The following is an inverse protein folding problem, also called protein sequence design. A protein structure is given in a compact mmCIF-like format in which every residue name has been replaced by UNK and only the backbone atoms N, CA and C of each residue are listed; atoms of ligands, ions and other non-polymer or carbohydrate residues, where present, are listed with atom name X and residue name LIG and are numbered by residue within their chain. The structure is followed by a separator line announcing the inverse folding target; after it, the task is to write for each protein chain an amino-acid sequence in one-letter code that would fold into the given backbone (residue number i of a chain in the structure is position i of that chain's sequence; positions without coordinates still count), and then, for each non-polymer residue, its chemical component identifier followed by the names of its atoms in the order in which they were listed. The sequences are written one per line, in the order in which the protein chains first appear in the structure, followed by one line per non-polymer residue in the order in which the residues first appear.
data_IF_238384329199
#
_entry.id   IF_238384329199
#
_cell.length_a   1.000
_cell.length_b   1.000
_cell.length_c   1.000
_cell.angle_alpha   90.00
_cell.angle_beta   90.00
_cell.angle_gamma   90.00
#
_symmetry.space_group_name_H-M   'P 1'
#
loop_
_entity.id
_entity.type
_entity.pdbx_description
1 polymer ?
#
# COMPACT_ATOMS: atom_id res chain seq x y z
N UNK A 1 19.86 37.33 -21.64
CA UNK A 1 19.62 35.94 -21.26
C UNK A 1 18.30 35.21 -21.39
N UNK A 2 17.62 34.97 -21.95
CA UNK A 2 15.90 33.96 -22.33
C UNK A 2 16.07 33.13 -21.08
N UNK A 3 15.14 33.39 -20.22
CA UNK A 3 14.47 32.25 -19.51
C UNK A 3 14.42 31.05 -20.55
N UNK A 4 14.90 29.90 -20.50
CA UNK A 4 14.52 28.65 -21.37
C UNK A 4 12.77 28.54 -20.24
N UNK A 5 12.08 28.32 -20.77
CA UNK A 5 10.73 27.76 -19.90
C UNK A 5 11.05 26.33 -21.00
N UNK A 6 11.47 25.16 -20.59
CA UNK A 6 11.32 24.31 -20.38
C UNK A 6 10.39 23.22 -19.73
N UNK A 7 9.17 24.39 -20.41
CA UNK A 7 7.93 23.04 -20.43
C UNK A 7 7.71 22.10 -20.45
N UNK A 8 8.23 21.00 -19.43
CA UNK A 8 7.62 19.63 -19.56
C UNK A 8 8.49 18.02 -19.00
N UNK A 9 9.37 18.42 -18.38
CA UNK A 9 10.59 17.49 -17.70
C UNK A 9 10.28 16.60 -17.17
N UNK A 10 8.58 16.83 -16.22
CA UNK A 10 8.23 15.22 -15.47
C UNK A 10 6.68 15.42 -15.76
N UNK A 11 6.06 14.67 -16.39
CA UNK A 11 4.44 14.55 -16.74
C UNK A 11 4.44 13.39 -15.63
N UNK A 12 3.84 13.48 -14.45
CA UNK A 12 3.16 12.83 -13.33
C UNK A 12 2.46 11.81 -13.61
N UNK A 13 2.77 10.75 -14.70
CA UNK A 13 2.14 9.36 -15.23
C UNK A 13 2.68 8.68 -15.03
N UNK A 14 2.43 7.16 -15.32
CA UNK A 14 2.93 5.75 -15.55
C UNK A 14 3.79 6.07 -16.67
N UNK A 15 4.74 5.78 -16.95
CA UNK A 15 5.68 4.87 -15.12
C UNK A 15 6.31 5.24 -14.23
N UNK A 16 6.55 6.79 -14.15
CA UNK A 16 7.03 7.83 -13.32
C UNK A 16 6.27 8.23 -11.69
N UNK A 17 5.25 8.49 -12.36
CA UNK A 17 3.97 8.12 -10.80
C UNK A 17 3.11 7.53 -11.25
N UNK A 18 2.88 7.29 -10.24
CA UNK A 18 1.13 6.57 -10.06
C UNK A 18 0.29 6.82 -8.90
N UNK A 19 -1.34 7.45 -9.54
CA UNK A 19 -1.90 8.20 -8.34
C UNK A 19 -2.48 7.02 -7.72
N UNK A 20 -2.84 7.50 -6.56
CA UNK A 20 -3.06 6.50 -5.12
C UNK A 20 -3.77 7.20 -4.20
N UNK A 21 -4.81 6.91 -3.51
CA UNK A 21 -5.59 7.53 -2.66
C UNK A 21 -5.01 7.42 -1.20
N UNK A 22 -4.83 8.53 -0.77
CA UNK A 22 -4.00 8.07 1.05
C UNK A 22 -5.00 7.42 1.38
N UNK A 23 -4.78 5.89 1.91
CA UNK A 23 -6.16 5.50 2.52
C UNK A 23 -6.54 5.70 4.14
N UNK A 24 -5.13 6.69 4.70
CA UNK A 24 -6.16 7.44 6.05
C UNK A 24 -7.03 8.18 5.60
N UNK A 25 -6.79 9.27 4.40
CA UNK A 25 -8.03 10.00 4.18
C UNK A 25 -9.04 9.45 3.84
N UNK A 26 -9.05 8.16 3.14
CA UNK A 26 -10.33 7.89 2.41
C UNK A 26 -11.06 6.94 4.00
N UNK A 27 -10.40 6.68 4.60
CA UNK A 27 -10.91 5.93 6.14
C UNK A 27 -11.75 7.07 7.07
N UNK A 28 -10.93 8.26 7.08
CA UNK A 28 -11.05 9.30 7.68
C UNK A 28 -12.61 10.24 7.10
N UNK A 29 -12.73 10.18 5.55
CA UNK A 29 -13.93 10.29 5.11
C UNK A 29 -14.55 9.67 4.99
N UNK A 30 -14.90 8.57 5.27
CA UNK A 30 -15.54 7.21 5.80
C UNK A 30 -16.04 7.29 6.70
N UNK A 31 -14.91 7.89 7.81
CA UNK A 31 -15.59 7.74 9.54
C UNK A 31 -16.73 9.08 9.74
N UNK A 32 -16.10 10.29 8.80
CA UNK A 32 -17.00 11.28 8.81
C UNK A 32 -18.10 10.85 8.47
N UNK A 33 -18.66 10.39 7.47
CA UNK A 33 -19.70 10.21 6.87
C UNK A 33 -20.61 9.01 7.73
N UNK A 34 -20.16 7.89 7.25
CA UNK A 34 -20.76 6.82 8.12
C UNK A 34 -20.39 6.46 9.66
N UNK A 35 -19.18 6.89 10.14
CA UNK A 35 -18.68 6.17 11.51
C UNK A 35 -17.88 5.01 11.09
N UNK A 36 -17.67 4.89 13.01
CA UNK A 36 -16.51 4.08 12.93
C UNK A 36 -16.08 2.63 12.86
N UNK A 37 -17.39 2.21 12.49
CA UNK A 37 -17.54 0.53 12.12
C UNK A 37 -17.55 0.21 10.71
N UNK A 38 -17.95 1.13 9.78
CA UNK A 38 -17.51 1.36 8.45
C UNK A 38 -16.16 1.82 7.99
N UNK A 39 -15.78 2.90 8.85
CA UNK A 39 -14.41 3.24 8.62
C UNK A 39 -13.54 1.74 8.93
N UNK A 40 -13.83 1.32 9.90
CA UNK A 40 -13.01 -0.60 10.30
C UNK A 40 -13.19 -1.55 9.13
N UNK A 41 -14.01 -1.61 8.24
CA UNK A 41 -14.44 -2.14 7.42
C UNK A 41 -13.51 -1.42 6.10
N UNK A 42 -14.04 -0.16 5.81
CA UNK A 42 -13.20 0.06 4.61
C UNK A 42 -11.88 -0.19 4.99
N UNK A 43 -11.13 -0.02 6.06
CA UNK A 43 -9.61 -0.20 6.11
C UNK A 43 -9.40 -1.75 6.02
N UNK A 44 -9.88 -2.59 6.16
CA UNK A 44 -9.43 -3.93 6.12
C UNK A 44 -9.59 -4.28 5.17
N UNK A 45 -10.93 -3.66 4.09
CA UNK A 45 -10.87 -4.12 2.46
C UNK A 45 -9.66 -3.86 1.56
N UNK A 46 -9.17 -2.25 2.01
CA UNK A 46 -8.37 -1.71 1.49
C UNK A 46 -7.13 -2.12 1.61
N UNK A 47 -6.97 -3.08 2.47
CA UNK A 47 -5.48 -3.15 2.93
C UNK A 47 -5.82 -4.97 2.43
N UNK A 48 -6.39 -5.55 2.00
CA UNK A 48 -6.45 -6.98 1.25
C UNK A 48 -5.18 -6.91 0.42
N UNK A 49 -3.94 -8.17 0.86
CA UNK A 49 -3.40 -8.08 -0.58
C UNK A 49 -3.96 -9.22 -1.86
N UNK A 50 -5.00 -9.91 -1.16
CA UNK A 50 -5.26 -11.22 -1.79
C UNK A 50 -7.09 -10.65 -2.43
N UNK A 51 -7.11 -11.41 -4.01
CA UNK A 51 -8.44 -10.56 -4.55
C UNK A 51 -9.37 -11.45 -3.89
N UNK A 52 -9.32 -12.84 -3.57
CA UNK A 52 -10.05 -13.88 -2.82
C UNK A 52 -10.37 -12.86 -1.04
N UNK A 53 -9.85 -12.56 -0.22
CA UNK A 53 -10.17 -11.67 0.40
C UNK A 53 -10.55 -10.52 0.60
N UNK A 54 -10.37 -9.57 -0.22
CA UNK A 54 -10.83 -8.38 -0.90
C UNK A 54 -12.54 -9.01 -1.10
N UNK A 55 -12.74 -9.74 -1.79
CA UNK A 55 -14.05 -9.94 -2.39
C UNK A 55 -14.49 -10.08 -1.15
N UNK A 56 -14.44 -11.17 -0.13
CA UNK A 56 -14.79 -11.33 0.88
C UNK A 56 -15.06 -10.76 1.94
N UNK A 57 -14.15 -9.32 2.70
CA UNK A 57 -14.17 -7.91 2.80
C UNK A 57 -15.38 -7.21 2.23
N UNK A 58 -15.42 -6.91 0.70
CA UNK A 58 -16.25 -6.37 0.34
C UNK A 58 -17.41 -6.41 0.36
N UNK A 59 -17.74 -7.71 0.28
CA UNK A 59 -19.20 -8.45 0.40
C UNK A 59 -19.39 -8.45 1.92
N UNK A 60 -18.81 -8.38 2.61
CA UNK A 60 -19.06 -7.95 4.09
C UNK A 60 -19.30 -6.53 4.60
N UNK A 61 -18.61 -5.47 3.80
CA UNK A 61 -18.78 -4.12 4.17
C UNK A 61 -20.52 -3.74 2.99
N UNK A 62 -20.55 -4.17 2.20
CA UNK A 62 -22.15 -4.53 1.62
C UNK A 62 -23.53 -4.65 2.62
N UNK A 63 -22.96 -5.64 3.36
CA UNK A 63 -23.75 -5.73 5.07
C UNK A 63 -23.62 -5.25 5.55
N UNK A 64 -22.68 -4.78 6.20
CA UNK A 64 -22.46 -3.51 7.45
C UNK A 64 -22.98 -2.27 6.76
N UNK A 65 -23.17 -1.70 5.88
CA UNK A 65 -23.61 -0.41 5.25
C UNK A 65 -25.72 -0.79 4.75
N UNK A 66 -26.27 -0.06 6.27
CA UNK A 66 -27.32 -0.09 5.34
C UNK A 66 -27.77 0.98 4.31
N UNK A 67 -26.57 1.58 3.69
CA UNK A 67 -26.99 2.58 2.99
C UNK A 67 -26.13 1.95 1.79
N UNK A 68 -26.75 1.68 0.44
CA UNK A 68 -26.78 0.90 -0.58
C UNK A 68 -25.75 2.54 -1.71
N UNK A 69 -25.78 3.66 -1.08
CA UNK A 69 -24.57 4.62 -1.69
C UNK A 69 -23.28 4.74 -1.36
N UNK A 70 -23.02 3.83 0.31
CA UNK A 70 -21.35 3.64 0.39
C UNK A 70 -20.97 3.23 -0.61
N UNK A 71 -21.41 1.83 -0.94
CA UNK A 71 -20.57 0.83 -1.70
C UNK A 71 -20.73 1.46 -3.47
N UNK A 72 -21.75 2.24 -4.09
CA UNK A 72 -21.88 2.31 -5.15
C UNK A 72 -20.70 3.62 -5.11
N UNK A 73 -20.08 4.36 -3.66
CA UNK A 73 -19.44 5.75 -4.10
C UNK A 73 -17.90 4.96 -4.44
N UNK A 74 -17.90 3.43 -3.39
CA UNK A 74 -16.71 2.77 -3.76
C UNK A 74 -16.41 1.83 -4.94
N UNK A 75 -17.69 1.58 -5.18
CA UNK A 75 -17.82 0.99 -7.15
C UNK A 75 -16.79 2.72 -7.93
N UNK A 76 -17.50 3.90 -8.12
CA UNK A 76 -17.46 5.09 -8.61
C UNK A 76 -15.97 5.27 -8.70
N UNK A 77 -15.65 4.80 -7.64
CA UNK A 77 -13.94 5.17 -7.26
C UNK A 77 -13.23 3.91 -8.08
N UNK A 78 -12.06 4.46 -8.75
CA UNK A 78 -11.47 3.26 -9.32
C UNK A 78 -10.51 1.97 -8.27
N UNK A 79 -10.99 0.97 -8.44
CA UNK A 79 -10.36 0.47 -7.43
C UNK A 79 -8.88 0.23 -7.31
N UNK A 80 -7.96 0.30 -8.44
CA UNK A 80 -6.24 0.19 -8.66
C UNK A 80 -5.96 1.85 -7.55
N UNK A 81 -6.78 2.83 -7.40
CA UNK A 81 -6.20 3.92 -6.47
C UNK A 81 -6.64 3.58 -4.74
N UNK A 82 -7.59 2.39 -4.27
CA UNK A 82 -7.67 2.62 -2.68
C UNK A 82 -7.66 1.04 -2.95
N UNK A 83 -7.17 0.03 -3.41
CA UNK A 83 -6.69 -1.14 -2.71
C UNK A 83 -5.42 -1.80 -3.28
N UNK A 84 -4.87 -2.70 -2.08
CA UNK A 84 -3.81 -3.21 -2.50
C UNK A 84 -3.87 -4.50 -3.60
N UNK A 85 -4.93 -4.83 -3.58
CA UNK A 85 -5.13 -6.33 -3.86
C UNK A 85 -4.71 -5.74 -5.82
N UNK A 86 -5.63 -4.74 -6.56
CA UNK A 86 -5.48 -3.92 -7.48
C UNK A 86 -4.20 -2.71 -7.74
N UNK A 87 -3.38 -2.60 -7.12
CA UNK A 87 -2.50 -1.40 -7.07
C UNK A 87 -1.22 -2.37 -8.19
N UNK A 88 -1.10 -3.21 -8.65
CA UNK A 88 -0.35 -3.70 -9.42
C UNK A 88 0.74 -4.08 -8.38
N UNK A 89 1.43 -4.13 -7.00
CA UNK A 89 2.06 -4.35 -6.45
C UNK A 89 2.35 -3.44 -6.16
N UNK A 90 2.37 -2.30 -5.91
CA UNK A 90 2.75 -1.13 -5.66
C UNK A 90 2.94 -0.60 -4.57
N UNK A 91 3.80 -0.68 -3.58
CA UNK A 91 3.81 -0.39 -2.04
C UNK A 91 3.97 1.08 -1.34
N UNK A 92 3.79 2.33 -2.32
CA UNK A 92 3.48 3.38 -2.27
C UNK A 92 2.14 3.46 -1.83
N UNK A 93 2.19 4.27 -0.36
CA UNK A 93 0.59 3.72 0.16
C UNK A 93 0.15 3.00 1.67
N UNK A 94 1.39 2.33 1.71
CA UNK A 94 1.49 1.96 2.96
C UNK A 94 1.28 3.04 4.36
N UNK A 95 0.05 2.23 4.90
CA UNK A 95 -0.87 3.77 5.83
C UNK A 95 0.12 3.59 7.21
N UNK A 96 1.17 3.33 6.88
CA UNK A 96 2.48 3.62 7.84
C UNK A 96 2.74 4.89 8.14
N UNK A 97 1.81 5.83 9.28
CA UNK A 97 2.19 6.84 9.46
C UNK A 97 3.07 6.99 10.41
N UNK A 98 4.14 6.23 10.35
CA UNK A 98 5.48 6.73 10.83
C UNK A 98 6.59 7.16 10.67
N UNK A 99 6.60 7.33 9.00
CA UNK A 99 7.81 8.48 8.57
C UNK A 99 6.80 9.99 8.66
N UNK A 100 5.73 10.19 7.80
CA UNK A 100 5.29 11.36 8.06
C UNK A 100 4.67 11.77 9.16
N UNK A 101 4.68 10.92 10.67
CA UNK A 101 4.46 11.79 11.74
C UNK A 101 6.15 12.18 12.20
N UNK A 102 7.02 10.94 12.05
CA UNK A 102 8.09 11.43 12.39
C UNK A 102 8.88 12.43 11.75
N UNK A 103 8.61 12.97 10.58
CA UNK A 103 8.79 13.95 10.18
C UNK A 103 8.01 15.37 10.51
N UNK A 104 6.18 14.92 11.08
CA UNK A 104 5.98 15.84 11.27
C UNK A 104 6.17 16.36 12.84
N UNK A 105 7.03 15.03 13.62
CA UNK A 105 7.81 15.42 14.84
C UNK A 105 8.77 16.73 14.52
N UNK A 106 9.74 16.49 13.70
CA UNK A 106 11.12 17.27 13.42
C UNK A 106 10.42 18.42 13.11
N UNK A 107 9.37 18.63 12.18
CA UNK A 107 9.23 19.97 11.44
C UNK A 107 8.02 20.58 12.33
N UNK A 108 7.67 20.08 13.34
CA UNK A 108 7.28 21.11 15.06
C UNK A 108 8.52 21.73 16.05
N UNK A 109 9.68 21.22 15.66
CA UNK A 109 10.77 21.98 16.33
C UNK A 109 11.10 23.22 15.93
N UNK A 110 11.13 23.10 14.44
CA UNK A 110 11.27 24.31 13.31
C UNK A 110 9.98 24.96 13.42
N UNK A 111 8.64 25.58 13.80
CA UNK A 111 8.07 25.91 13.49
C UNK A 111 8.00 27.64 14.06
N UNK A 112 8.78 27.88 14.69
CA UNK A 112 9.21 29.29 15.40
C UNK A 112 9.60 29.69 14.49
N UNK A 113 10.69 29.18 13.20
CA UNK A 113 12.05 29.88 12.40
C UNK A 113 11.29 30.02 11.41
N UNK A 114 11.81 31.26 10.80
CA UNK A 114 11.64 31.71 9.68
C UNK A 114 11.56 30.95 8.47
N UNK A 115 11.16 30.76 7.36
CA UNK A 115 10.44 30.06 6.34
C UNK A 115 11.89 29.57 5.84
N UNK A 116 13.06 30.30 5.59
CA UNK A 116 14.31 29.93 5.09
C UNK A 116 14.98 29.06 5.78
N UNK A 117 14.85 29.40 7.21
CA UNK A 117 15.51 28.48 8.44
C UNK A 117 15.42 27.19 8.89
N UNK A 118 13.38 27.08 8.55
CA UNK A 118 13.02 25.87 8.17
C UNK A 118 12.88 25.07 7.27
N UNK A 119 13.28 25.66 5.98
CA UNK A 119 13.62 24.76 4.82
C UNK A 119 15.11 24.41 5.12
N UNK A 120 16.51 25.14 5.42
CA UNK A 120 17.51 24.91 5.86
C UNK A 120 18.03 23.37 6.76
N UNK A 121 16.99 23.92 8.24
CA UNK A 121 16.67 22.83 9.54
C UNK A 121 16.27 21.79 8.73
N UNK A 122 15.56 21.43 7.65
CA UNK A 122 14.40 20.09 7.45
C UNK A 122 15.68 19.62 6.35
N UNK A 123 16.54 19.78 5.91
CA UNK A 123 17.43 19.59 4.77
C UNK A 123 18.80 18.68 5.90
N UNK A 124 19.03 19.60 6.76
CA UNK A 124 20.41 18.90 7.11
C UNK A 124 19.89 17.81 8.31
N UNK A 125 18.38 18.10 9.00
CA UNK A 125 17.83 17.09 9.63
C UNK A 125 18.03 15.48 8.99
N UNK A 126 17.69 16.19 7.38
CA UNK A 126 17.24 14.71 6.78
C UNK A 126 18.48 14.05 6.19
N UNK A 127 19.71 14.95 6.25
CA UNK A 127 21.34 14.33 5.82
C UNK A 127 21.74 14.05 6.74
N UNK A 128 21.35 14.50 8.04
CA UNK A 128 21.69 13.45 9.63
C UNK A 128 21.09 12.22 9.36
N UNK A 129 19.86 12.50 9.09
CA UNK A 129 19.05 11.24 9.34
C UNK A 129 19.63 10.24 8.59
N UNK A 130 20.06 10.07 7.35
CA UNK A 130 20.28 9.07 6.08
C UNK A 130 21.89 8.93 6.31
N UNK A 131 22.66 9.72 6.61
CA UNK A 131 24.27 9.34 7.10
C UNK A 131 24.59 8.22 8.12
N UNK A 132 23.61 8.64 9.55
CA UNK A 132 23.51 8.15 10.32
C UNK A 132 23.09 6.75 10.29
N UNK A 133 21.72 6.42 8.97
CA UNK A 133 21.79 5.17 8.74
C UNK A 133 22.46 4.34 7.67
N UNK A 134 23.33 5.05 6.53
CA UNK A 134 24.09 4.31 5.80
C UNK A 134 25.29 3.87 6.81
N UNK A 135 25.57 4.76 7.44
CA UNK A 135 26.96 4.13 8.52
C UNK A 135 26.03 2.82 9.40
N UNK A 136 25.26 3.08 9.77
CA UNK A 136 24.76 1.30 10.14
C UNK A 136 24.27 0.15 8.86
N UNK A 137 23.91 0.95 7.91
CA UNK A 137 23.95 -0.26 6.90
C UNK A 137 24.99 -0.76 6.41
N UNK A 138 26.15 0.22 6.41
CA UNK A 138 27.80 -0.36 5.82
C UNK A 138 28.07 -1.31 7.23
N UNK A 139 27.83 -0.93 8.44
CA UNK A 139 28.34 -2.18 9.72
C UNK A 139 27.77 -3.31 9.54
N UNK A 140 26.62 -3.10 8.96
CA UNK A 140 25.86 -3.99 8.88
C UNK A 140 26.07 -5.47 7.73
N UNK A 141 26.71 -4.57 7.03
CA UNK A 141 27.37 -5.27 5.71
C UNK A 141 28.78 -5.65 5.98
N UNK A 142 29.32 -5.35 6.67
CA UNK A 142 30.90 -5.69 7.22
C UNK A 142 30.52 -6.29 8.18
N UNK A 143 29.47 -6.91 8.59
CA UNK A 143 29.26 -8.25 9.63
C UNK A 143 28.87 -8.96 9.13
N UNK A 144 28.67 -8.88 7.18
CA UNK A 144 28.39 -10.06 6.56
C UNK A 144 27.27 -10.23 6.28
N UNK A 145 26.08 -9.23 7.32
CA UNK A 145 24.74 -9.38 7.08
C UNK A 145 24.36 -8.90 6.00
N UNK A 146 23.25 -9.86 4.59
CA UNK A 146 22.75 -8.78 3.68
C UNK A 146 21.39 -7.86 4.30
N UNK A 147 21.04 -8.13 4.94
CA UNK A 147 19.41 -7.40 5.53
C UNK A 147 20.07 -7.00 6.98
N UNK A 148 19.40 -5.69 7.27
CA UNK A 148 19.01 -5.28 8.41
C UNK A 148 18.19 -6.67 9.66
N UNK A 149 18.61 -6.32 11.31
CA UNK A 149 18.43 -6.73 11.95
C UNK A 149 16.95 -7.11 12.10
N UNK A 150 16.15 -5.93 11.61
CA UNK A 150 15.13 -5.72 11.59
C UNK A 150 14.19 -6.46 10.78
N UNK A 151 14.90 -6.87 9.37
CA UNK A 151 14.29 -6.73 8.24
C UNK A 151 14.26 -8.94 8.82
N UNK A 152 15.80 -9.03 9.12
CA UNK A 152 15.79 -10.74 9.60
C UNK A 152 15.05 -11.09 10.82
N UNK A 153 14.77 -10.14 11.93
CA UNK A 153 13.46 -10.48 12.77
C UNK A 153 12.33 -10.99 12.19
N UNK A 154 11.86 -10.30 11.36
CA UNK A 154 10.32 -9.90 10.24
C UNK A 154 10.57 -11.66 9.71
N UNK A 155 11.86 -11.63 8.88
CA UNK A 155 11.87 -12.99 8.25
C UNK A 155 11.88 -14.24 9.13
N UNK A 156 13.06 -14.50 10.09
CA UNK A 156 12.82 -15.13 11.36
C UNK A 156 11.43 -15.53 11.84
N UNK A 157 10.23 -14.10 12.40
CA UNK A 157 9.40 -14.76 13.05
C UNK A 157 8.27 -15.38 11.68
N UNK A 158 8.31 -14.60 10.19
CA UNK A 158 7.72 -15.36 9.29
C UNK A 158 8.11 -16.63 9.23
N UNK A 159 9.54 -17.26 8.70
CA UNK A 159 9.78 -18.57 9.05
C UNK A 159 9.10 -19.50 9.84
N UNK A 160 9.59 -19.43 11.19
CA UNK A 160 8.48 -19.82 12.73
C UNK A 160 7.37 -20.11 11.98
N UNK A 161 6.74 -19.08 11.41
CA UNK A 161 5.16 -19.20 11.47
C UNK A 161 5.10 -20.42 10.17
N UNK A 162 5.67 -20.02 9.49
CA UNK A 162 6.02 -21.19 8.13
C UNK A 162 5.61 -22.70 8.27
N UNK A 163 5.97 -22.90 9.38
CA UNK A 163 5.89 -24.42 9.70
C UNK A 163 4.27 -25.27 9.26
N UNK A 164 4.92 -26.23 8.19
CA UNK A 164 3.11 -26.66 8.12
C UNK A 164 2.53 -26.27 6.51
N UNK A 165 3.44 -24.94 6.28
CA UNK A 165 3.07 -24.60 4.77
C UNK A 165 3.85 -25.82 3.77
N UNK A 166 3.29 -26.18 2.98
CA UNK A 166 3.64 -26.53 1.32
C UNK A 166 3.88 -26.34 0.33
N UNK A 167 4.97 -26.24 -0.31
CA UNK A 167 4.84 -25.05 -2.02
C UNK A 167 5.20 -26.32 -2.98
N UNK A 168 4.59 -26.04 -3.80
CA UNK A 168 4.54 -26.79 -4.94
C UNK A 168 5.15 -25.58 -5.86
N UNK A 169 6.13 -26.08 -7.02
CA UNK A 169 6.90 -25.42 -7.53
C UNK A 169 6.18 -26.33 -9.34
N UNK A 170 5.70 -24.67 -9.92
CA UNK A 170 4.99 -25.25 -11.45
C UNK A 170 6.45 -25.01 -12.32
N UNK A 171 7.06 -23.73 -11.98
CA UNK A 171 7.81 -22.92 -13.06
C UNK A 171 9.08 -21.64 -12.59
N UNK A 172 10.12 -22.11 -11.91
CA UNK A 172 11.12 -21.18 -11.38
C UNK A 172 11.75 -20.00 -12.05
N UNK A 173 11.61 -19.88 -13.34
CA UNK A 173 11.74 -18.70 -14.36
C UNK A 173 10.69 -17.78 -14.30
N UNK A 174 9.67 -18.46 -14.35
CA UNK A 174 7.98 -17.80 -14.17
C UNK A 174 7.39 -17.18 -12.92
N UNK A 175 8.47 -17.82 -12.10
CA UNK A 175 8.15 -17.27 -10.39
C UNK A 175 6.35 -17.73 -9.88
N UNK A 176 6.30 -19.61 -10.48
CA UNK A 176 5.01 -19.78 -10.36
C UNK A 176 4.82 -20.83 -9.60
N UNK A 177 4.28 -20.68 -8.19
CA UNK A 177 3.98 -21.43 -7.08
C UNK A 177 2.51 -21.56 -6.36
N UNK A 178 2.32 -22.73 -6.05
CA UNK A 178 1.15 -23.12 -5.41
C UNK A 178 1.45 -22.82 -3.93
N UNK A 179 1.28 -22.86 -3.09
CA UNK A 179 1.25 -23.00 -1.29
C UNK A 179 -0.05 -23.50 -0.36
N UNK A 180 0.01 -24.52 -0.44
CA UNK A 180 -0.66 -24.96 0.85
C UNK A 180 -0.54 -24.51 2.42
N UNK A 181 -1.51 -24.27 2.49
CA UNK A 181 -1.04 -24.21 4.40
C UNK A 181 -2.12 -24.88 5.06
N UNK A 182 -1.24 -25.41 6.51
CA UNK A 182 -2.42 -25.93 7.37
C UNK A 182 -3.94 -25.33 7.52
N UNK A 183 -4.71 -25.67 8.19
CA UNK A 183 -5.64 -25.52 8.33
C UNK A 183 -5.73 -24.52 9.26
N UNK A 184 -6.17 -23.82 9.32
CA UNK A 184 -5.90 -22.65 10.72
C UNK A 184 -7.75 -22.60 11.25
N UNK A 185 -8.08 -23.42 12.46
CA UNK A 185 -8.77 -23.56 13.01
C UNK A 185 -9.92 -22.11 13.71
N UNK A 186 -9.33 -21.12 13.87
CA UNK A 186 -9.06 -19.74 14.15
C UNK A 186 -9.60 -19.26 13.06
N UNK A 187 -9.38 -19.17 11.73
CA UNK A 187 -9.31 -17.97 10.38
C UNK A 187 -10.42 -17.74 10.35
N UNK A 188 -11.35 -16.61 10.49
CA UNK A 188 -12.59 -16.21 9.89
C UNK A 188 -13.40 -16.12 8.89
N UNK A 189 -12.11 -16.88 8.18
CA UNK A 189 -12.72 -17.92 7.08
C UNK A 189 -13.41 -19.32 6.63
N UNK A 190 -13.31 -19.84 7.89
CA UNK A 190 -13.67 -21.35 8.46
C UNK A 190 -14.97 -21.18 7.94
N UNK A 191 -15.77 -22.13 7.28
CA UNK A 191 -16.81 -22.40 6.91
C UNK A 191 -17.01 -21.42 5.11
N UNK A 192 -16.78 -21.03 4.70
CA UNK A 192 -16.99 -20.62 3.34
C UNK A 192 -16.44 -21.58 2.49
N UNK A 193 -17.02 -22.62 1.75
CA UNK A 193 -17.39 -23.31 1.08
C UNK A 193 -17.63 -22.80 -0.24
N UNK A 194 -16.02 -21.96 -0.84
CA UNK A 194 -16.56 -21.30 -2.31
C UNK A 194 -16.12 -21.90 -3.51
N UNK A 195 -16.07 -22.29 -4.61
CA UNK A 195 -15.70 -23.24 -5.53
C UNK A 195 -14.38 -23.04 -5.79
N UNK A 196 -13.29 -23.85 -5.41
CA UNK A 196 -11.56 -23.66 -6.07
C UNK A 196 -11.87 -23.06 -7.49
N UNK A 197 -11.66 -21.55 -7.75
CA UNK A 197 -11.51 -22.06 -9.07
C UNK A 197 -10.00 -22.23 -9.69
N UNK A 198 -9.95 -23.58 -10.85
CA UNK A 198 -8.59 -24.43 -11.19
C UNK A 198 -7.17 -23.98 -10.97
N UNK A 199 -7.12 -22.26 -10.32
CA UNK A 199 -5.85 -21.18 -10.74
C UNK A 199 -5.93 -20.69 -9.50
N UNK A 200 -6.00 -20.93 -8.26
CA UNK A 200 -5.46 -20.23 -7.09
C UNK A 200 -4.02 -19.93 -6.73
N UNK A 201 -3.53 -19.63 -7.32
CA UNK A 201 -1.77 -20.28 -6.75
C UNK A 201 -1.53 -18.85 -6.46
N UNK A 202 -1.51 -19.10 -4.69
CA UNK A 202 -0.63 -18.21 -3.65
C UNK A 202 -1.08 -17.61 -3.06
N UNK A 203 -1.10 -17.89 -1.55
CA UNK A 203 -0.53 -16.65 -0.46
C UNK A 203 0.89 -16.18 -0.42
N UNK A 204 0.37 -15.01 -0.65
CA UNK A 204 1.53 -13.67 -0.36
C UNK A 204 1.87 -13.40 0.90
N UNK A 205 3.29 -13.36 0.97
CA UNK A 205 3.74 -12.63 2.14
C UNK A 205 3.32 -11.33 2.01
N UNK A 206 3.33 -10.70 2.93
CA UNK A 206 3.38 -8.93 2.93
C UNK A 206 4.10 -8.58 1.93
N UNK A 207 6.01 -9.37 1.09
CA UNK A 207 6.15 -8.25 1.03
C UNK A 207 6.95 -9.36 -0.27
N UNK A 208 5.84 -10.21 -0.90
CA UNK A 208 6.09 -10.97 -2.46
C UNK A 208 5.32 -10.01 -3.73
N UNK A 209 6.01 -10.03 -4.83
CA UNK A 209 5.07 -9.65 -6.13
C UNK A 209 4.02 -10.79 -6.47
N UNK A 210 2.80 -10.73 -7.25
CA UNK A 210 2.17 -11.00 -8.33
C UNK A 210 2.75 -10.59 -9.71
N UNK A 211 3.18 -10.84 -10.64
CA UNK A 211 3.73 -10.46 -11.80
C UNK A 211 1.65 -11.28 -12.13
N UNK A 212 1.07 -10.45 -13.11
CA UNK A 212 0.31 -10.90 -13.56
C UNK A 212 0.26 -10.10 -14.99
N UNK A 213 0.72 -10.69 -16.55
CA UNK A 213 0.58 -9.92 -17.29
C UNK A 213 -0.62 -9.38 -17.62
N UNK A 214 -0.90 -8.33 -17.90
CA UNK A 214 -1.96 -7.75 -18.86
C UNK A 214 -1.68 -6.93 -19.32
N UNK A 215 -1.04 -6.61 -20.67
CA UNK A 215 -0.67 -5.44 -21.53
C UNK A 215 -1.77 -6.26 -22.89
N UNK A 216 -2.62 -4.97 -22.65
CA UNK A 216 -3.38 -4.87 -24.00
C UNK A 216 -4.68 -3.76 -23.52
N UNK A 217 -4.36 -2.81 -24.45
CA UNK A 217 -5.55 -1.58 -24.89
C UNK A 217 -6.17 -0.48 -23.79
N UNK A 218 -5.91 0.49 -23.75
CA UNK A 218 -6.58 1.39 -23.00
C UNK A 218 -7.19 2.41 -24.44
N UNK A 219 -7.89 2.39 -25.91
CA UNK A 219 -8.86 3.01 -26.49
C UNK A 219 -9.87 3.81 -25.62
N UNK A 220 -10.10 4.82 -24.97
CA UNK A 220 -11.00 5.87 -24.97
C UNK A 220 -11.87 5.68 -24.32
N UNK A 221 -12.15 6.44 -22.57
CA UNK A 221 -13.09 7.70 -22.58
C UNK A 221 -12.46 8.11 -21.47
N UNK A 222 -12.38 9.69 -21.88
CA UNK A 222 -11.71 10.62 -21.14
C UNK A 222 -13.87 11.05 -20.62
N UNK A 223 -14.28 11.27 -19.65
CA UNK A 223 -15.58 12.42 -18.95
C UNK A 223 -14.92 12.68 -17.26
N UNK A 224 -14.30 13.48 -17.04
CA UNK A 224 -14.63 14.44 -15.80
C UNK A 224 -15.29 13.98 -14.11
N UNK A 225 -13.93 13.81 -13.79
CA UNK A 225 -14.43 14.08 -12.10
C UNK A 225 -13.53 14.71 -11.41
N UNK A 226 -14.24 16.11 -11.37
CA UNK A 226 -13.78 17.18 -10.68
C UNK A 226 -14.18 17.49 -9.20
N UNK A 227 -14.93 16.59 -8.68
CA UNK A 227 -16.05 16.91 -7.38
C UNK A 227 -15.96 15.96 -6.42
N UNK A 228 -14.90 15.34 -6.60
CA UNK A 228 -14.91 14.33 -5.16
C UNK A 228 -13.64 14.11 -4.50
N UNK A 229 -12.56 14.76 -4.37
CA UNK A 229 -11.43 14.97 -4.23
C UNK A 229 -11.29 16.46 -4.27
N UNK A 230 -11.51 17.03 -2.86
CA UNK A 230 -10.97 18.33 -2.71
C UNK A 230 -9.57 18.98 -2.79
N UNK A 231 -8.38 19.45 -3.31
CA UNK A 231 -7.30 19.38 -3.64
C UNK A 231 -6.88 20.15 -2.37
N UNK A 232 -6.42 20.10 -1.71
CA UNK A 232 -5.54 20.42 -0.48
C UNK A 232 -4.28 20.22 0.39
N UNK A 233 -2.82 20.27 -0.07
CA UNK A 233 -1.75 20.53 0.52
C UNK A 233 -2.24 21.31 2.18
N UNK A 234 -1.93 20.72 3.08
CA UNK A 234 -2.22 21.36 3.95
C UNK A 234 -0.89 21.59 4.90
N UNK A 235 -0.39 22.97 4.62
CA UNK A 235 0.94 23.24 5.73
C UNK A 235 1.08 22.79 7.07
#
# INVERSE_FOLDING_TARGET
MPFLEDESVYDWKPPYAYHRYCLRHLEANYHRQFGKLVRKEVKVCSMECQKKKFKAKLTRLKRFSTNEVIFQELELLNRKNWTFTYDGGRRYGSGTTNSLKSFNGVLKEARHLPVMATVMFTFYKSVEYFDARLVKSMETKSKGNDFSLYVKEKYDHWKKSAVGYTVIVFDRAADLYEVHTPMNPTSPYKGFEVPKPENDVGKRCGLGREVHEDYVDLTSQAVRQSDLVSPCITL
#
